data_IF_044185279594
#
_entry.id   IF_044185279594
#
_cell.length_a   1.000
_cell.length_b   1.000
_cell.length_c   1.000
_cell.angle_alpha   90.00
_cell.angle_beta   90.00
_cell.angle_gamma   90.00
#
_symmetry.space_group_name_H-M   'P 1'
#
loop_
_entity.id
_entity.type
_entity.pdbx_description
1 polymer ?
#
# COMPACT_ATOMS: atom_id res chain seq x y z
N UNK A 1 5.85 35.14 0.30
CA UNK A 1 6.19 33.40 0.52
C UNK A 1 6.58 33.73 2.49
N UNK A 2 5.53 33.47 2.68
CA UNK A 2 5.99 33.33 4.78
C UNK A 2 6.45 32.15 5.24
N UNK A 3 6.89 32.09 6.55
CA UNK A 3 7.47 31.20 7.43
C UNK A 3 6.37 31.12 8.69
N UNK A 4 5.73 29.81 8.30
CA UNK A 4 4.33 30.08 8.96
C UNK A 4 4.66 28.51 10.06
N UNK A 5 4.30 28.87 11.28
CA UNK A 5 3.98 27.89 12.27
C UNK A 5 3.24 27.23 12.89
N UNK A 6 3.04 26.15 12.86
CA UNK A 6 2.57 24.72 13.02
C UNK A 6 1.49 25.00 14.16
N UNK A 7 0.48 24.32 14.08
CA UNK A 7 -0.78 25.15 15.07
C UNK A 7 -0.42 23.93 16.21
N UNK A 8 -0.03 24.29 17.72
CA UNK A 8 -0.22 23.36 18.54
C UNK A 8 0.86 22.19 18.44
N UNK A 9 2.47 23.14 17.61
CA UNK A 9 3.36 21.92 17.50
C UNK A 9 4.35 22.63 18.03
N UNK A 10 4.46 23.75 19.15
CA UNK A 10 5.80 24.47 19.59
C UNK A 10 6.24 25.11 18.34
N UNK A 11 7.75 24.98 18.31
CA UNK A 11 8.27 25.82 17.38
C UNK A 11 8.20 25.18 15.80
N UNK A 12 7.61 24.39 15.84
CA UNK A 12 7.45 24.13 14.18
C UNK A 12 7.27 24.73 13.17
N UNK A 13 8.00 25.14 12.37
CA UNK A 13 7.72 25.92 11.26
C UNK A 13 7.39 24.90 9.17
N UNK A 14 6.73 25.49 8.95
CA UNK A 14 6.65 25.08 7.10
C UNK A 14 6.86 25.86 6.31
N UNK A 15 7.57 25.76 5.32
CA UNK A 15 7.82 26.85 4.30
C UNK A 15 8.32 26.10 2.77
N UNK A 16 8.50 27.75 1.92
CA UNK A 16 8.87 27.46 1.04
C UNK A 16 10.50 27.38 0.64
N UNK A 17 11.59 27.09 -0.31
CA UNK A 17 12.62 27.68 -0.46
C UNK A 17 12.92 28.56 -0.28
N UNK A 18 12.33 29.98 -0.29
CA UNK A 18 12.54 31.41 -0.63
C UNK A 18 12.95 31.51 0.91
N UNK A 19 12.10 30.87 1.82
CA UNK A 19 11.89 31.27 3.07
C UNK A 19 13.25 30.83 3.94
N UNK A 20 14.58 30.20 3.09
CA UNK A 20 15.79 30.59 3.86
C UNK A 20 16.58 31.51 3.39
N UNK A 21 16.25 32.43 2.50
CA UNK A 21 16.65 34.18 2.22
C UNK A 21 16.41 34.75 3.45
N UNK A 22 15.38 34.56 4.33
CA UNK A 22 14.82 35.53 5.29
C UNK A 22 15.10 35.13 6.58
N UNK A 23 16.37 35.25 6.54
CA UNK A 23 17.41 35.67 8.00
C UNK A 23 16.88 36.34 8.92
N UNK A 24 16.10 37.09 8.97
CA UNK A 24 15.34 38.25 9.78
C UNK A 24 14.48 37.44 10.88
N UNK A 25 13.40 36.61 9.75
CA UNK A 25 12.44 35.58 10.48
C UNK A 25 12.87 34.74 11.05
N UNK A 26 13.55 34.26 10.10
CA UNK A 26 14.18 32.63 10.84
C UNK A 26 14.96 32.95 12.30
N UNK A 27 15.67 34.38 12.70
CA UNK A 27 16.25 34.71 13.82
C UNK A 27 15.34 34.86 14.71
N UNK A 28 14.51 35.62 14.34
CA UNK A 28 12.54 35.94 15.05
C UNK A 28 12.24 34.78 15.54
N UNK A 29 12.11 33.31 14.88
CA UNK A 29 11.52 32.24 15.08
C UNK A 29 12.49 31.45 16.04
N UNK A 30 14.09 31.81 15.77
CA UNK A 30 14.94 31.25 17.00
C UNK A 30 15.12 29.81 16.21
N UNK A 31 14.61 30.01 14.63
CA UNK A 31 15.62 28.75 13.84
C UNK A 31 16.88 27.90 13.79
N UNK A 32 17.10 26.66 14.71
CA UNK A 32 18.30 25.99 14.77
C UNK A 32 18.38 24.76 14.07
N UNK A 33 17.18 24.38 13.64
CA UNK A 33 17.29 22.69 12.72
C UNK A 33 16.48 22.74 11.78
N UNK A 34 16.91 22.75 10.05
CA UNK A 34 16.22 22.97 8.76
C UNK A 34 16.23 21.67 8.72
N UNK A 35 15.16 21.09 7.74
CA UNK A 35 14.82 19.75 7.14
C UNK A 35 14.82 20.34 6.00
N UNK A 36 15.42 19.72 5.22
CA UNK A 36 15.09 19.74 3.28
C UNK A 36 14.56 18.76 2.63
N UNK A 37 13.44 19.15 2.02
CA UNK A 37 12.79 17.73 0.92
C UNK A 37 12.59 18.73 -0.57
N UNK A 38 13.55 18.38 -1.37
CA UNK A 38 13.58 18.54 -3.04
C UNK A 38 13.81 17.85 -3.65
N UNK A 39 14.32 18.30 -4.73
CA UNK A 39 14.59 17.09 -6.23
C UNK A 39 16.03 17.69 -5.83
N UNK A 40 16.98 18.50 -5.60
CA UNK A 40 18.11 18.92 -5.74
C UNK A 40 18.93 19.42 -4.07
N UNK A 41 20.09 18.93 -4.29
CA UNK A 41 20.74 19.58 -2.92
C UNK A 41 20.85 21.19 -2.58
N UNK A 42 20.61 21.64 -1.23
CA UNK A 42 20.00 22.78 -1.28
C UNK A 42 21.57 23.44 -0.92
N UNK A 43 21.79 24.91 -1.51
CA UNK A 43 23.11 25.55 -1.45
C UNK A 43 23.66 25.03 -0.11
N UNK A 44 25.22 25.31 0.14
CA UNK A 44 25.27 25.08 1.05
C UNK A 44 25.15 26.75 2.01
N UNK A 45 25.43 27.43 1.59
CA UNK A 45 25.40 28.75 2.39
C UNK A 45 24.04 29.19 2.93
N UNK A 46 23.33 28.58 2.37
CA UNK A 46 21.75 28.97 2.99
C UNK A 46 21.64 28.22 4.44
N UNK A 47 22.42 26.98 4.20
CA UNK A 47 22.16 26.31 5.65
C UNK A 47 23.29 26.14 6.45
N UNK A 48 24.45 26.34 6.34
CA UNK A 48 25.49 26.37 7.02
C UNK A 48 25.30 26.98 8.51
N UNK A 49 24.61 27.75 8.83
CA UNK A 49 24.34 28.52 10.12
C UNK A 49 23.62 27.50 11.10
N UNK A 50 22.37 25.91 10.26
CA UNK A 50 21.78 25.44 10.79
C UNK A 50 22.64 24.14 10.90
N UNK A 51 21.97 23.16 12.13
CA UNK A 51 21.43 21.61 11.76
C UNK A 51 20.62 21.67 11.15
N UNK A 52 21.13 20.71 9.56
CA UNK A 52 20.56 20.49 8.47
C UNK A 52 20.70 19.03 8.30
N UNK A 53 19.24 18.63 8.03
CA UNK A 53 19.14 17.33 7.62
C UNK A 53 18.38 17.64 6.05
N UNK A 54 18.77 16.94 4.98
CA UNK A 54 18.27 16.58 3.48
C UNK A 54 18.22 15.81 2.86
N UNK A 55 16.77 15.51 2.29
CA UNK A 55 15.90 14.43 1.58
C UNK A 55 16.49 14.85 0.07
N UNK A 56 16.45 14.16 -0.73
CA UNK A 56 16.80 14.21 -1.76
C UNK A 56 15.32 13.37 -3.07
N UNK A 57 13.92 14.21 -2.92
CA UNK A 57 13.12 13.45 -3.44
C UNK A 57 12.48 14.46 -4.54
N UNK A 58 11.63 13.73 -5.32
CA UNK A 58 10.34 14.29 -6.36
C UNK A 58 9.22 14.79 -5.51
N UNK A 59 8.37 15.12 -6.28
CA UNK A 59 7.19 15.82 -5.82
C UNK A 59 6.03 14.78 -6.78
N UNK A 60 6.18 13.52 -6.78
CA UNK A 60 4.98 12.49 -7.41
C UNK A 60 4.50 11.40 -6.86
N UNK A 61 3.68 11.39 -7.22
CA UNK A 61 3.08 9.79 -6.40
C UNK A 61 3.55 8.60 -6.26
N UNK A 62 4.52 8.03 -6.87
CA UNK A 62 5.35 6.76 -6.33
C UNK A 62 6.76 6.83 -6.08
N UNK A 63 6.96 8.11 -5.42
CA UNK A 63 8.20 8.41 -4.66
C UNK A 63 8.02 8.02 -3.48
N UNK A 64 9.14 7.03 -2.66
CA UNK A 64 8.73 6.36 -1.16
C UNK A 64 8.98 7.40 -0.06
N UNK A 65 8.45 8.28 0.37
CA UNK A 65 8.80 8.78 1.67
C UNK A 65 8.65 8.35 2.85
N UNK A 66 7.30 7.16 2.85
CA UNK A 66 7.36 6.57 4.41
C UNK A 66 8.76 6.43 4.77
N UNK A 67 9.66 5.54 4.20
CA UNK A 67 10.76 5.55 4.73
C UNK A 67 11.84 6.32 5.36
N UNK A 68 11.19 7.94 5.19
CA UNK A 68 12.12 8.81 5.54
C UNK A 68 11.34 9.37 7.32
N UNK A 69 10.39 8.40 7.17
CA UNK A 69 8.93 9.51 8.40
C UNK A 69 10.18 9.38 9.75
N UNK A 70 10.68 8.49 10.02
CA UNK A 70 11.05 7.91 11.02
C UNK A 70 12.60 8.72 11.39
N UNK A 71 13.19 9.05 10.78
CA UNK A 71 14.03 10.09 10.68
C UNK A 71 13.91 11.61 10.57
N UNK A 72 12.99 11.74 9.83
CA UNK A 72 12.61 13.05 9.94
C UNK A 72 12.01 13.61 11.20
N UNK A 73 11.18 12.75 12.00
CA UNK A 73 10.29 12.64 13.28
C UNK A 73 11.65 13.16 14.19
N UNK A 74 12.31 12.13 14.60
CA UNK A 74 13.73 11.90 15.29
C UNK A 74 14.22 13.78 15.18
N UNK A 75 14.38 13.93 14.13
CA UNK A 75 14.96 15.64 13.55
C UNK A 75 14.48 16.53 14.24
N UNK A 76 13.25 16.69 13.55
CA UNK A 76 12.16 17.69 14.27
C UNK A 76 11.89 17.87 15.69
N UNK A 77 11.92 16.57 16.68
CA UNK A 77 11.79 16.27 18.13
C UNK A 77 13.08 16.93 18.70
N UNK A 78 14.26 16.46 17.72
CA UNK A 78 15.79 16.90 18.44
C UNK A 78 15.73 18.62 18.83
N UNK A 79 15.55 19.27 17.57
CA UNK A 79 15.26 20.45 16.99
C UNK A 79 14.27 21.45 18.30
N UNK A 80 13.00 20.65 18.15
CA UNK A 80 12.10 21.15 19.49
C UNK A 80 12.46 20.88 20.62
N UNK A 81 12.78 19.69 21.22
CA UNK A 81 13.54 19.14 22.57
C UNK A 81 14.18 20.57 23.08
N UNK A 82 15.47 20.79 22.09
CA UNK A 82 16.23 21.76 22.68
C UNK A 82 16.40 23.42 22.71
N UNK A 83 14.70 23.28 22.61
CA UNK A 83 13.97 24.51 22.49
C UNK A 83 14.52 25.97 21.51
N UNK A 84 14.36 24.93 20.23
CA UNK A 84 14.92 25.81 19.43
C UNK A 84 13.87 25.90 18.17
N UNK A 85 13.98 26.52 16.88
CA UNK A 85 13.10 26.59 16.05
C UNK A 85 13.32 25.63 15.15
N UNK A 86 12.17 24.58 14.53
CA UNK A 86 12.94 23.89 12.93
C UNK A 86 11.83 23.82 12.31
N UNK A 87 12.11 24.29 10.61
CA UNK A 87 11.85 24.76 9.84
C UNK A 87 11.78 23.67 9.12
N UNK A 88 11.11 22.93 8.72
CA UNK A 88 10.58 22.10 7.46
C UNK A 88 10.17 22.24 6.05
N UNK A 89 10.89 22.54 4.80
CA UNK A 89 10.73 22.91 3.71
C UNK A 89 10.53 22.52 2.84
N UNK A 90 10.44 22.57 1.47
CA UNK A 90 10.38 22.01 0.03
C UNK A 90 10.31 23.26 -1.08
N UNK A 91 10.32 23.15 -1.82
CA UNK A 91 9.95 24.19 -3.20
C UNK A 91 8.74 24.84 -2.52
N UNK A 92 7.59 24.84 -2.43
CA UNK A 92 6.90 25.68 -2.23
C UNK A 92 6.02 25.71 -0.89
N UNK A 93 6.67 24.80 -0.04
CA UNK A 93 5.88 24.54 1.27
C UNK A 93 4.40 23.92 0.71
N UNK A 94 4.34 23.08 0.54
CA UNK A 94 2.93 22.51 -0.25
C UNK A 94 2.74 21.16 0.20
N UNK A 95 3.13 20.07 -0.29
CA UNK A 95 3.45 19.17 -0.82
C UNK A 95 4.54 17.79 0.29
N UNK A 96 5.67 17.81 -0.43
CA UNK A 96 6.55 17.30 0.60
C UNK A 96 6.84 17.77 2.06
N UNK A 97 7.14 18.92 1.86
CA UNK A 97 6.96 19.29 3.55
C UNK A 97 6.09 19.53 4.55
N UNK A 98 4.78 19.30 3.95
CA UNK A 98 3.52 19.06 4.92
C UNK A 98 3.15 17.49 4.77
N UNK A 99 3.88 17.06 4.10
CA UNK A 99 3.65 15.27 4.19
C UNK A 99 5.04 14.57 5.48
N UNK A 100 5.95 15.85 5.66
CA UNK A 100 6.91 14.81 6.82
C UNK A 100 6.09 16.29 8.37
N UNK A 101 5.78 17.37 7.89
CA UNK A 101 4.84 17.37 9.35
C UNK A 101 4.29 16.83 9.65
N UNK A 102 2.47 16.40 8.72
CA UNK A 102 2.15 15.24 8.85
C UNK A 102 2.37 14.19 9.92
N UNK A 103 3.56 13.58 9.30
CA UNK A 103 3.91 12.38 9.49
C UNK A 103 4.49 12.54 11.00
N UNK A 104 5.13 13.52 11.37
CA UNK A 104 5.56 14.26 12.90
C UNK A 104 4.50 14.11 14.08
N UNK A 105 3.32 14.88 13.21
CA UNK A 105 2.09 14.96 14.21
C UNK A 105 1.34 13.74 14.50
N UNK A 106 1.42 12.88 13.70
CA UNK A 106 0.80 11.66 13.65
C UNK A 106 1.82 10.53 14.92
N UNK A 107 3.04 10.86 14.19
CA UNK A 107 3.93 10.24 15.07
C UNK A 107 4.40 10.65 17.40
N UNK A 108 3.88 11.97 17.36
CA UNK A 108 3.04 12.38 18.50
C UNK A 108 2.04 11.97 19.24
N UNK A 109 1.05 11.59 18.37
CA UNK A 109 -0.50 10.70 18.70
C UNK A 109 -0.93 10.23 17.35
N UNK A 110 -0.64 9.04 18.24
CA UNK A 110 -1.20 7.80 17.19
C UNK A 110 -2.42 7.61 16.92
N UNK A 111 -3.21 8.45 17.60
CA UNK A 111 -4.99 8.33 17.04
C UNK A 111 -5.20 9.27 15.89
N UNK A 112 -4.25 10.17 15.92
CA UNK A 112 -4.50 10.85 14.80
C UNK A 112 -4.31 10.77 13.60
N UNK A 113 -5.39 10.71 12.47
CA UNK A 113 -5.30 10.79 11.28
C UNK A 113 -4.37 11.82 10.32
N UNK A 114 -4.41 10.86 8.96
CA UNK A 114 -3.59 12.15 8.49
C UNK A 114 -4.14 13.06 8.11
N UNK A 115 -5.73 12.91 7.97
CA UNK A 115 -6.78 14.15 7.63
C UNK A 115 -6.25 15.36 8.67
N UNK A 116 -6.76 15.05 9.81
CA UNK A 116 -6.36 15.86 10.94
C UNK A 116 -5.10 16.66 11.21
N UNK A 117 -3.97 15.80 11.10
CA UNK A 117 -2.79 16.31 11.05
C UNK A 117 -2.43 17.40 10.15
N UNK A 118 -3.47 16.92 8.64
CA UNK A 118 -3.06 18.25 7.18
C UNK A 118 -3.61 19.60 7.59
N UNK A 119 -5.34 19.46 8.49
CA UNK A 119 -5.88 20.34 8.83
C UNK A 119 -4.97 21.44 9.61
N UNK A 120 -4.65 20.70 10.42
CA UNK A 120 -3.73 21.38 11.65
C UNK A 120 -2.41 22.31 11.16
N UNK A 121 -1.38 22.09 9.74
CA UNK A 121 -0.90 22.77 8.66
C UNK A 121 -1.69 23.36 8.35
N UNK A 122 -2.78 23.41 7.48
CA UNK A 122 -3.66 24.19 7.10
C UNK A 122 -4.24 25.61 8.01
N UNK A 123 -4.04 25.32 9.02
CA UNK A 123 -4.27 26.69 9.54
C UNK A 123 -3.31 28.02 9.51
N UNK A 124 -2.36 27.39 9.65
CA UNK A 124 -1.94 28.46 9.13
C UNK A 124 -0.86 28.84 7.76
N UNK A 125 -1.15 27.33 7.26
CA UNK A 125 -0.21 27.36 5.57
C UNK A 125 -1.72 26.69 4.76
N UNK A 126 -2.53 27.77 4.75
CA UNK A 126 -3.59 27.15 3.55
C UNK A 126 -3.41 26.55 2.13
N UNK A 127 -2.07 26.35 1.59
CA UNK A 127 -2.06 25.77 0.27
C UNK A 127 -1.59 24.41 0.64
N UNK A 128 -1.30 24.11 1.70
CA UNK A 128 -0.67 22.81 2.52
C UNK A 128 -1.83 21.23 1.73
N UNK A 129 -1.51 20.74 1.03
CA UNK A 129 -1.72 19.84 -0.15
C UNK A 129 -0.49 18.97 -0.42
N UNK A 130 -0.84 17.77 0.35
CA UNK A 130 0.68 16.73 -0.21
C UNK A 130 -0.31 16.16 -1.29
N UNK A 131 0.72 15.45 -2.24
CA UNK A 131 0.14 15.22 -3.49
C UNK A 131 -0.62 13.59 -3.36
N UNK A 132 -1.58 12.92 -4.18
CA UNK A 132 -1.80 11.52 -3.72
C UNK A 132 -1.28 10.29 -2.79
N UNK A 133 -0.25 9.99 -3.69
CA UNK A 133 0.77 9.06 -3.48
C UNK A 133 1.28 9.20 -1.82
N UNK A 134 1.60 10.74 -1.44
CA UNK A 134 1.85 10.91 -0.18
C UNK A 134 0.62 10.88 0.94
N UNK A 135 -0.55 10.98 0.15
CA UNK A 135 -1.40 10.82 1.34
C UNK A 135 -1.94 9.63 1.52
N UNK A 136 -1.63 8.73 0.43
CA UNK A 136 -2.22 7.00 0.61
C UNK A 136 -0.81 6.48 1.43
N UNK A 137 0.35 6.76 1.73
CA UNK A 137 1.65 6.98 2.37
C UNK A 137 1.45 7.38 3.23
N UNK A 138 0.84 8.09 3.64
CA UNK A 138 0.53 9.22 5.06
C UNK A 138 -0.71 7.80 6.10
N UNK A 139 -1.50 7.18 4.91
CA UNK A 139 -2.72 6.67 5.88
C UNK A 139 -1.70 5.12 6.11
N UNK A 140 -0.98 4.77 4.64
CA UNK A 140 -0.17 3.36 5.57
C UNK A 140 0.48 3.51 6.66
N UNK A 141 0.85 4.63 7.14
CA UNK A 141 1.97 4.75 8.02
C UNK A 141 0.52 4.85 9.62
N UNK A 142 -0.38 5.45 9.31
CA UNK A 142 -1.47 5.72 10.07
C UNK A 142 -1.84 4.40 10.49
N UNK A 143 -1.99 3.36 9.40
CA UNK A 143 -2.74 2.09 9.96
C UNK A 143 -1.51 1.10 10.67
N UNK A 144 -0.02 1.48 10.51
CA UNK A 144 1.02 0.85 11.11
C UNK A 144 1.22 1.69 12.50
N UNK A 145 0.45 2.32 12.95
CA UNK A 145 0.47 2.83 14.29
C UNK A 145 1.98 3.82 14.31
N UNK A 146 2.06 4.68 13.14
CA UNK A 146 3.21 5.76 12.96
C UNK A 146 4.55 4.82 14.23
N UNK A 147 4.73 3.87 13.19
CA UNK A 147 5.93 3.56 14.27
C UNK A 147 7.42 4.21 13.63
N UNK A 148 8.53 3.46 14.59
CA UNK A 148 10.05 4.42 14.18
C UNK A 148 10.90 3.04 13.34
N UNK A 149 10.32 1.40 13.68
CA UNK A 149 11.05 0.92 12.70
C UNK A 149 10.00 0.57 11.56
N UNK A 150 9.80 1.24 10.33
CA UNK A 150 9.03 1.03 9.11
C UNK A 150 9.48 -0.32 8.65
N UNK A 151 10.99 -0.49 8.22
CA UNK A 151 10.92 -1.51 7.46
C UNK A 151 10.37 -2.87 7.86
N UNK A 152 10.53 -2.83 9.35
CA UNK A 152 10.22 -4.58 9.62
C UNK A 152 8.17 -4.88 9.80
N UNK A 153 7.42 -3.42 9.61
CA UNK A 153 6.35 -3.52 9.12
C UNK A 153 5.82 -4.19 7.90
N UNK A 154 4.76 -5.36 8.14
CA UNK A 154 4.38 -6.40 7.33
C UNK A 154 3.42 -5.35 6.57
N UNK A 155 3.01 -4.62 6.89
CA UNK A 155 2.17 -3.92 5.66
C UNK A 155 2.82 -2.85 4.81
N UNK A 156 4.21 -2.16 5.30
CA UNK A 156 5.05 -1.43 4.64
C UNK A 156 5.91 -2.32 3.86
N UNK A 157 5.97 -3.19 3.98
CA UNK A 157 7.18 -4.61 3.24
C UNK A 157 5.90 -5.24 1.96
N UNK A 158 4.85 -5.55 2.40
CA UNK A 158 3.33 -5.53 1.66
C UNK A 158 3.09 -4.53 0.11
N UNK A 159 3.52 -2.95 0.70
CA UNK A 159 3.58 -2.46 -0.08
C UNK A 159 4.45 -2.27 -1.13
N UNK A 160 5.67 -2.38 -0.80
CA UNK A 160 7.13 -2.44 -1.37
C UNK A 160 6.86 -3.69 -2.73
N UNK A 161 6.25 -4.65 -1.80
CA UNK A 161 6.29 -5.43 -2.74
C UNK A 161 5.39 -5.33 -3.91
N UNK A 162 4.63 -4.85 -3.64
CA UNK A 162 3.39 -4.30 -4.45
C UNK A 162 3.78 -3.49 -5.76
N UNK A 163 4.76 -2.85 -5.57
CA UNK A 163 5.20 -1.34 -6.16
C UNK A 163 6.31 -2.53 -6.86
N UNK A 164 7.53 -3.18 -6.34
CA UNK A 164 8.27 -3.66 -7.42
C UNK A 164 7.46 -4.99 -8.51
N UNK A 165 6.16 -5.18 -8.14
CA UNK A 165 5.40 -5.98 -9.10
C UNK A 165 5.21 -4.81 -10.06
N UNK A 166 4.46 -3.95 -9.70
CA UNK A 166 3.82 -3.10 -10.83
C UNK A 166 5.26 -2.54 -11.49
N UNK A 167 6.11 -2.17 -11.52
CA UNK A 167 7.53 -1.54 -11.23
C UNK A 167 7.89 -2.42 -12.90
N UNK A 168 8.17 -3.50 -12.73
CA UNK A 168 8.80 -4.90 -13.10
C UNK A 168 7.62 -5.00 -14.22
N UNK A 169 6.51 -4.95 -13.74
CA UNK A 169 5.27 -5.34 -15.03
C UNK A 169 5.44 -4.64 -15.98
N UNK A 170 5.54 -3.04 -15.82
CA UNK A 170 6.01 -1.88 -16.78
C UNK A 170 6.86 -1.92 -17.54
N UNK A 171 8.39 -2.61 -17.27
CA UNK A 171 9.14 -2.51 -18.00
C UNK A 171 9.17 -4.15 -18.72
N UNK A 172 7.68 -4.92 -18.88
CA UNK A 172 7.39 -6.05 -19.37
C UNK A 172 8.17 -7.85 -18.75
N UNK A 173 9.22 -7.32 -17.23
CA UNK A 173 9.64 -8.40 -16.79
C UNK A 173 8.94 -8.55 -15.64
N UNK A 174 9.21 -9.78 -15.00
CA UNK A 174 8.69 -10.64 -13.55
C UNK A 174 9.86 -10.20 -12.48
N UNK A 175 9.18 -9.82 -10.85
CA UNK A 175 9.71 -9.27 -10.04
C UNK A 175 11.08 -10.23 -9.78
N UNK A 176 11.80 -9.57 -9.06
CA UNK A 176 13.43 -10.40 -9.20
C UNK A 176 13.34 -10.89 -7.70
N UNK A 177 12.51 -10.09 -6.43
CA UNK A 177 12.34 -10.28 -4.87
C UNK A 177 11.15 -10.46 -4.91
N UNK A 178 10.56 -11.53 -4.76
CA UNK A 178 9.71 -12.20 -4.72
C UNK A 178 9.11 -12.10 -2.89
N UNK A 179 8.11 -11.74 -2.75
CA UNK A 179 7.53 -12.11 -1.24
C UNK A 179 6.85 -13.53 -1.16
N UNK A 180 7.28 -14.23 -0.49
CA UNK A 180 6.32 -15.20 0.37
C UNK A 180 5.34 -14.88 1.44
N UNK A 181 4.19 -15.34 1.61
CA UNK A 181 3.51 -14.46 2.31
C UNK A 181 3.72 -15.81 3.52
N UNK A 182 4.07 -16.55 3.36
CA UNK A 182 3.60 -17.87 4.11
C UNK A 182 4.72 -17.90 4.60
N UNK A 183 6.56 -17.19 4.54
CA UNK A 183 7.65 -17.61 5.07
C UNK A 183 7.19 -16.19 6.28
N UNK A 184 6.77 -15.16 6.38
CA UNK A 184 6.55 -13.85 6.99
C UNK A 184 5.59 -14.28 7.96
N UNK A 185 6.21 -14.72 9.44
CA UNK A 185 5.88 -14.40 10.72
C UNK A 185 4.25 -15.28 10.81
N UNK A 186 4.05 -16.38 10.75
CA UNK A 186 2.79 -17.14 11.16
C UNK A 186 1.59 -16.34 11.77
N UNK A 187 0.53 -15.85 10.73
CA UNK A 187 -0.45 -15.29 11.49
C UNK A 187 -0.95 -16.09 12.24
N UNK A 188 -1.28 -14.75 13.63
CA UNK A 188 -1.81 -15.60 14.97
C UNK A 188 -2.99 -16.04 15.11
N UNK A 189 -3.74 -16.03 13.84
CA UNK A 189 -5.28 -16.23 13.62
C UNK A 189 -4.98 -17.83 12.94
N UNK A 190 -5.92 -18.89 13.52
CA UNK A 190 -5.90 -19.96 13.03
C UNK A 190 -6.73 -19.83 11.78
N UNK A 191 -6.67 -20.25 10.87
CA UNK A 191 -7.29 -20.17 9.26
C UNK A 191 -8.71 -20.94 9.74
N UNK A 192 -9.97 -20.08 8.88
CA UNK A 192 -11.06 -20.61 9.11
C UNK A 192 -11.01 -22.14 8.17
N UNK A 193 -10.46 -21.72 6.36
CA UNK A 193 -10.57 -22.71 5.54
C UNK A 193 -8.61 -23.30 5.42
N UNK A 194 -8.91 -24.20 4.64
CA UNK A 194 -7.91 -25.19 4.07
C UNK A 194 -7.91 -25.43 2.29
N UNK A 195 -7.12 -24.98 2.32
CA UNK A 195 -7.55 -25.40 0.51
C UNK A 195 -6.17 -26.29 0.05
N UNK A 196 -6.91 -27.26 -0.12
CA UNK A 196 -5.92 -28.63 -0.59
C UNK A 196 -6.18 -29.40 -1.96
N UNK A 197 -5.22 -29.98 -2.94
CA UNK A 197 -5.27 -30.59 -3.95
C UNK A 197 -6.43 -31.29 -3.89
N UNK A 198 -7.59 -31.24 -5.15
CA UNK A 198 -8.29 -32.10 -5.53
C UNK A 198 -7.88 -33.64 -5.79
N UNK A 199 -6.88 -34.15 -6.01
CA UNK A 199 -6.33 -35.04 -6.66
C UNK A 199 -5.50 -35.75 -5.44
N UNK A 200 -4.83 -35.39 -4.74
CA UNK A 200 -3.75 -36.08 -3.34
C UNK A 200 -4.12 -35.28 -2.34
N UNK A 201 -4.95 -34.32 -2.11
CA UNK A 201 -5.72 -33.52 -0.64
C UNK A 201 -4.16 -32.99 -0.10
N UNK A 202 -3.36 -32.67 -0.63
CA UNK A 202 -1.97 -31.83 -0.41
C UNK A 202 -2.39 -30.43 -0.02
N UNK A 203 -2.25 -30.05 1.06
CA UNK A 203 -2.64 -28.92 1.91
C UNK A 203 -1.77 -27.73 0.81
N UNK A 204 -2.48 -26.29 -0.09
CA UNK A 204 -1.90 -25.41 -1.11
C UNK A 204 -1.77 -24.08 -0.16
N UNK A 205 -3.06 -24.15 0.60
CA UNK A 205 -2.92 -22.55 0.76
C UNK A 205 -3.92 -22.66 2.19
N UNK A 206 -4.67 -21.61 2.76
CA UNK A 206 -5.16 -21.03 4.01
C UNK A 206 -6.26 -20.06 3.43
N UNK A 207 -7.58 -19.63 4.14
CA UNK A 207 -7.49 -18.78 3.79
C UNK A 207 -7.28 -17.16 4.36
N UNK A 208 -5.98 -17.22 5.02
CA UNK A 208 -5.20 -16.08 5.59
C UNK A 208 -4.65 -15.43 4.15
N UNK A 209 -4.28 -16.44 3.08
CA UNK A 209 -3.21 -15.60 2.44
C UNK A 209 -4.51 -15.27 0.79
N UNK A 210 -5.39 -15.44 1.14
CA UNK A 210 -6.42 -15.43 -0.31
C UNK A 210 -6.83 -13.96 -0.11
N UNK A 211 -6.47 -12.79 -1.71
CA UNK A 211 -6.74 -12.04 -1.99
C UNK A 211 -8.19 -12.23 -2.86
N UNK A 212 -9.36 -11.16 -1.57
CA UNK A 212 -10.14 -10.49 -2.06
C UNK A 212 -11.08 -9.67 -2.87
N UNK A 213 -11.22 -9.66 -3.81
CA UNK A 213 -12.10 -9.04 -5.11
C UNK A 213 -13.26 -8.81 -4.89
N UNK A 214 -13.99 -7.29 -5.41
CA UNK A 214 -15.18 -7.62 -5.62
C UNK A 214 -15.48 -7.57 -7.50
N UNK A 215 -16.71 -7.94 -7.48
CA UNK A 215 -17.39 -8.13 -8.95
C UNK A 215 -17.26 -6.47 -9.57
N UNK A 216 -17.01 -6.13 -10.29
CA UNK A 216 -17.23 -5.04 -11.15
C UNK A 216 -18.41 -5.23 -11.91
N UNK A 217 -19.66 -4.67 -11.45
CA UNK A 217 -21.04 -4.38 -11.77
C UNK A 217 -20.49 -4.37 -13.63
N UNK A 218 -21.51 -5.23 -14.23
CA UNK A 218 -21.73 -4.90 -15.49
C UNK A 218 -21.81 -3.50 -16.34
N UNK A 219 -20.89 -2.52 -16.46
CA UNK A 219 -21.72 -1.56 -17.45
C UNK A 219 -22.66 -2.40 -18.63
N UNK A 220 -23.72 -2.31 -18.76
CA UNK A 220 -24.75 -3.06 -19.36
C UNK A 220 -24.26 -2.05 -20.68
N UNK A 221 -23.33 -3.38 -21.80
CA UNK A 221 -23.61 -2.98 -23.11
C UNK A 221 -24.80 -3.50 -23.95
N UNK A 222 -25.39 -2.78 -24.46
CA UNK A 222 -26.44 -2.53 -25.20
C UNK A 222 -26.25 -3.56 -26.75
N UNK A 223 -26.24 -4.70 -26.44
CA UNK A 223 -26.05 -4.95 -27.83
C UNK A 223 -27.21 -4.47 -28.97
N UNK A 224 -27.02 -3.98 -29.75
CA UNK A 224 -27.79 -3.39 -30.76
C UNK A 224 -28.25 -4.92 -31.86
N UNK A 225 -29.63 -5.36 -31.73
CA UNK A 225 -30.53 -6.26 -32.24
C UNK A 225 -30.61 -5.48 -34.03
N UNK A 226 -30.26 -6.58 -34.86
CA UNK A 226 -30.62 -6.10 -35.46
C UNK A 226 -31.90 -6.17 -36.46
N UNK A 227 -32.23 -5.13 -36.73
CA UNK A 227 -33.87 -4.83 -37.02
C UNK A 227 -34.19 -5.57 -38.51
N UNK A 228 -35.34 -6.52 -38.10
CA UNK A 228 -36.02 -6.86 -39.04
C UNK A 228 -37.34 -7.44 -38.34
N UNK A 229 -38.22 -6.80 -37.90
CA UNK A 229 -39.66 -7.55 -38.09
C UNK A 229 -40.48 -7.06 -36.90
N UNK A 230 -41.57 -6.56 -36.92
CA UNK A 230 -42.74 -5.73 -36.68
C UNK A 230 -43.21 -5.40 -35.01
N UNK A 231 -43.50 -4.26 -34.84
CA UNK A 231 -43.43 -3.88 -33.19
C UNK A 231 -44.57 -4.37 -32.67
N UNK A 232 -44.72 -5.58 -31.67
CA UNK A 232 -45.92 -5.47 -30.95
C UNK A 232 -45.18 -6.29 -29.42
N UNK A 233 -45.78 -5.77 -28.59
CA UNK A 233 -45.59 -6.08 -27.15
C UNK A 233 -44.06 -6.03 -26.08
N UNK A 234 -44.11 -4.49 -25.37
CA UNK A 234 -42.63 -4.09 -24.96
C UNK A 234 -42.48 -5.36 -23.63
N UNK A 235 -42.40 -6.41 -23.45
CA UNK A 235 -41.50 -7.13 -22.75
C UNK A 235 -39.88 -7.60 -23.02
N UNK A 236 -39.13 -6.70 -22.19
CA UNK A 236 -37.62 -6.37 -22.00
C UNK A 236 -37.72 -7.52 -21.27
N UNK A 237 -36.95 -9.16 -21.20
CA UNK A 237 -37.13 -10.50 -20.78
C UNK A 237 -35.31 -9.65 -20.42
N UNK A 238 -34.74 -8.78 -19.55
CA UNK A 238 -33.70 -8.49 -18.59
C UNK A 238 -32.72 -9.76 -18.01
N UNK A 239 -32.83 -11.20 -18.69
CA UNK A 239 -31.71 -11.70 -17.99
C UNK A 239 -30.70 -11.27 -17.66
N UNK A 240 -30.43 -11.01 -16.75
CA UNK A 240 -29.03 -10.67 -15.61
C UNK A 240 -28.74 -11.82 -15.81
N UNK A 241 -27.53 -11.94 -16.10
CA UNK A 241 -26.23 -13.10 -16.31
C UNK A 241 -25.93 -13.85 -14.81
N UNK A 242 -26.73 -14.94 -14.33
CA UNK A 242 -26.33 -14.98 -13.02
C UNK A 242 -24.62 -15.07 -12.98
N UNK A 243 -23.95 -13.65 -12.00
CA UNK A 243 -22.73 -13.45 -11.72
C UNK A 243 -23.13 -14.77 -10.37
N UNK A 244 -23.01 -16.01 -10.67
CA UNK A 244 -22.15 -17.29 -9.90
C UNK A 244 -21.50 -16.49 -8.47
N UNK A 245 -21.98 -16.40 -7.86
CA UNK A 245 -22.13 -16.28 -6.31
C UNK A 245 -20.67 -16.14 -5.36
N UNK A 246 -19.83 -17.22 -6.58
CA UNK A 246 -18.71 -17.63 -6.43
C UNK A 246 -17.36 -17.58 -7.59
N UNK A 247 -16.98 -16.94 -7.75
CA UNK A 247 -15.32 -16.88 -8.66
C UNK A 247 -14.67 -18.37 -8.74
N UNK A 248 -14.76 -18.44 -10.19
CA UNK A 248 -14.00 -19.72 -10.71
C UNK A 248 -12.30 -20.00 -10.29
N UNK A 249 -11.50 -18.92 -9.46
CA UNK A 249 -10.69 -18.64 -9.57
C UNK A 249 -10.73 -18.22 -7.80
N UNK A 250 -9.79 -19.29 -7.04
CA UNK A 250 -9.39 -18.40 -5.69
C UNK A 250 -7.65 -17.77 -5.93
N UNK A 251 -7.70 -16.55 -5.82
CA UNK A 251 -6.60 -15.68 -5.68
C UNK A 251 -5.48 -15.53 -4.79
N UNK A 252 -4.36 -15.56 -4.88
CA UNK A 252 -3.62 -15.97 -3.43
C UNK A 252 -2.44 -14.81 -3.69
N UNK A 253 -1.99 -14.71 -2.10
CA UNK A 253 -0.31 -13.73 -2.44
C UNK A 253 0.97 -15.19 -2.78
N UNK A 254 1.42 -14.79 -3.07
CA UNK A 254 2.53 -15.86 -3.29
C UNK A 254 3.36 -16.51 -2.16
N UNK A 255 3.12 -17.86 -2.35
CA UNK A 255 3.23 -18.91 -1.10
C UNK A 255 4.73 -20.11 -1.65
N UNK A 256 5.26 -20.16 -0.25
CA UNK A 256 6.81 -20.41 -0.77
C UNK A 256 7.07 -22.33 -1.29
N UNK A 257 5.64 -22.78 -1.18
CA UNK A 257 5.88 -23.69 -2.19
C UNK A 257 5.90 -23.61 -3.72
N UNK A 258 5.52 -22.30 -4.43
CA UNK A 258 5.29 -22.03 -5.71
C UNK A 258 6.67 -21.35 -5.96
N UNK A 259 7.61 -21.41 -5.11
CA UNK A 259 8.85 -20.31 -5.18
C UNK A 259 9.42 -21.06 -6.52
N UNK A 260 9.61 -22.26 -6.56
CA UNK A 260 10.30 -22.79 -7.96
C UNK A 260 9.92 -22.46 -9.08
N UNK A 261 8.33 -22.40 -9.08
CA UNK A 261 7.97 -21.47 -10.44
C UNK A 261 7.83 -20.00 -10.69
N UNK A 262 7.82 -19.47 -9.34
CA UNK A 262 7.49 -18.13 -9.86
C UNK A 262 9.39 -17.07 -9.93
N UNK A 263 10.02 -18.12 -9.48
CA UNK A 263 11.86 -17.35 -9.34
C UNK A 263 12.22 -17.65 -10.78
N UNK A 264 11.30 -18.81 -11.52
CA UNK A 264 11.85 -18.71 -13.00
C UNK A 264 12.34 -17.34 -14.01
N UNK A 265 11.69 -16.28 -13.87
CA UNK A 265 11.70 -14.90 -14.57
C UNK A 265 10.59 -15.10 -15.29
N UNK A 266 9.85 -15.86 -15.78
CA UNK A 266 8.54 -15.74 -16.95
C UNK A 266 7.07 -14.45 -15.92
N UNK A 267 6.96 -14.28 -17.28
CA UNK A 267 6.16 -13.34 -16.94
C UNK A 267 4.31 -14.03 -16.61
N UNK A 268 4.56 -15.23 -17.05
CA UNK A 268 3.02 -15.73 -16.89
C UNK A 268 3.43 -17.28 -16.76
N UNK A 269 2.36 -18.47 -16.11
CA UNK A 269 2.62 -19.90 -15.97
C UNK A 269 1.55 -20.43 -15.07
N UNK A 270 2.11 -21.77 -15.00
CA UNK A 270 0.90 -22.43 -13.95
C UNK A 270 1.84 -23.23 -13.16
N UNK A 271 0.63 -23.49 -12.32
CA UNK A 271 1.01 -23.32 -11.15
C UNK A 271 0.75 -24.95 -10.63
N UNK A 272 1.70 -26.42 -10.24
CA UNK A 272 1.67 -27.69 -10.22
C UNK A 272 1.38 -27.97 -8.60
N UNK A 273 0.84 -28.99 -8.35
CA UNK A 273 0.55 -29.50 -7.14
C UNK A 273 2.35 -30.03 -6.60
N UNK A 274 2.53 -29.71 -5.55
CA UNK A 274 4.24 -30.60 -5.12
C UNK A 274 4.19 -31.83 -5.22
N UNK A 275 2.84 -32.45 -4.55
CA UNK A 275 2.93 -33.77 -4.10
C UNK A 275 2.54 -34.64 -5.53
N UNK A 276 1.70 -34.12 -6.58
CA UNK A 276 1.20 -34.98 -7.00
C UNK A 276 1.42 -34.75 -8.99
N UNK A 277 1.74 -33.17 -9.02
CA UNK A 277 2.19 -32.71 -9.97
C UNK A 277 0.90 -32.57 -11.32
N UNK A 278 0.13 -32.52 -11.02
CA UNK A 278 -1.52 -31.94 -11.40
C UNK A 278 -1.44 -30.62 -11.51
N UNK A 279 -2.06 -30.11 -12.55
CA UNK A 279 -2.24 -28.39 -12.85
C UNK A 279 -3.14 -27.93 -11.32
N UNK A 280 -3.07 -27.29 -10.57
CA UNK A 280 -3.79 -26.40 -9.72
C UNK A 280 -4.45 -25.21 -10.13
N UNK A 281 -3.61 -24.41 -10.89
CA UNK A 281 -3.54 -22.99 -11.08
C UNK A 281 -2.65 -22.24 -12.20
N UNK A 282 -2.52 -21.11 -12.23
CA UNK A 282 -1.62 -20.52 -12.75
C UNK A 282 -1.40 -18.99 -12.41
N UNK A 283 -0.25 -18.34 -12.37
CA UNK A 283 0.22 -16.74 -12.43
C UNK A 283 -0.24 -16.45 -13.58
N UNK A 284 0.34 -15.02 -13.43
CA UNK A 284 0.29 -14.12 -14.18
C UNK A 284 0.74 -12.76 -13.69
N UNK A 285 2.13 -12.00 -13.96
CA UNK A 285 2.63 -10.74 -13.47
C UNK A 285 2.15 -9.40 -13.89
N UNK A 286 1.63 -9.58 -14.57
CA UNK A 286 0.59 -8.57 -15.74
C UNK A 286 -0.83 -8.68 -14.81
N UNK A 287 -1.30 -9.67 -14.26
CA UNK A 287 -2.46 -9.65 -13.41
C UNK A 287 -3.55 -10.68 -14.24
N UNK A 288 -4.81 -10.97 -13.64
CA UNK A 288 -5.72 -11.92 -13.93
C UNK A 288 -6.85 -11.53 -14.06
N UNK A 289 -7.60 -11.71 -15.17
CA UNK A 289 -9.19 -11.05 -15.36
C UNK A 289 -9.35 -12.22 -14.90
N UNK A 290 -10.61 -12.08 -13.49
CA UNK A 290 -11.46 -13.26 -12.65
C UNK A 290 -13.04 -13.03 -13.53
N UNK A 291 -13.90 -14.04 -13.37
CA UNK A 291 -14.90 -14.57 -14.17
C UNK A 291 -16.09 -13.46 -13.46
N UNK A 292 -16.19 -12.94 -12.23
CA UNK A 292 -16.75 -11.75 -12.00
C UNK A 292 -16.00 -10.28 -12.67
N UNK A 293 -15.50 -10.05 -13.53
CA UNK A 293 -14.41 -9.12 -14.20
C UNK A 293 -13.81 -8.24 -13.31
N UNK A 294 -13.60 -8.53 -11.93
CA UNK A 294 -12.53 -7.89 -11.34
C UNK A 294 -11.01 -8.62 -12.28
N UNK A 295 -10.17 -7.26 -12.36
CA UNK A 295 -8.40 -7.46 -12.59
C UNK A 295 -7.88 -7.42 -11.18
N UNK A 296 -7.28 -8.31 -10.90
CA UNK A 296 -5.93 -8.83 -9.88
C UNK A 296 -4.62 -8.60 -10.31
N UNK A 297 -3.97 -8.15 -9.47
CA UNK A 297 -2.17 -7.89 -9.83
C UNK A 297 -1.45 -8.09 -8.76
N UNK A 298 -0.64 -8.71 -8.49
CA UNK A 298 -0.46 -9.69 -9.54
C UNK A 298 -1.23 -11.18 -9.46
N UNK A 299 -1.58 -11.93 -10.37
CA UNK A 299 -2.98 -12.14 -10.81
C UNK A 299 -2.20 -14.29 -10.38
N UNK A 300 -2.28 -14.09 -9.11
CA UNK A 300 -2.07 -15.76 -8.42
C UNK A 300 -2.94 -16.54 -8.15
N UNK A 301 -3.85 -17.81 -8.92
CA UNK A 301 -5.18 -18.04 -8.93
C UNK A 301 -4.79 -19.64 -8.42
N UNK A 302 -5.42 -20.09 -7.60
CA UNK A 302 -6.04 -21.98 -7.71
C UNK A 302 -7.26 -22.19 -8.69
N UNK A 303 -7.47 -22.88 -9.61
CA UNK A 303 -8.48 -23.36 -9.88
C UNK A 303 -9.52 -24.17 -8.86
N UNK A 304 -10.84 -23.52 -8.84
CA UNK A 304 -12.12 -24.12 -7.83
C UNK A 304 -12.33 -25.69 -8.62
N UNK A 305 -12.12 -25.45 -9.99
CA UNK A 305 -12.62 -26.99 -10.44
C UNK A 305 -11.09 -28.16 -9.87
N UNK A 306 -9.78 -27.60 -9.56
CA UNK A 306 -9.03 -28.22 -9.07
C UNK A 306 -8.23 -28.75 -7.76
N UNK A 307 -9.25 -27.80 -6.83
CA UNK A 307 -8.90 -27.74 -5.43
C UNK A 307 -10.39 -27.85 -4.50
N UNK A 308 -9.59 -28.19 -3.08
CA UNK A 308 -11.05 -28.56 -2.02
C UNK A 308 -10.84 -27.93 -1.11
N UNK A 309 -11.90 -26.63 -0.56
CA UNK A 309 -11.74 -26.00 0.48
C UNK A 309 -12.66 -26.98 1.55
N UNK A 310 -11.70 -26.89 2.66
CA UNK A 310 -12.37 -27.55 4.06
C UNK A 310 -12.52 -26.65 5.34
N UNK A 311 -13.39 -26.39 5.73
CA UNK A 311 -13.92 -25.73 6.94
C UNK A 311 -12.83 -26.82 8.13
N UNK A 312 -11.90 -25.58 9.07
CA UNK A 312 -11.73 -25.76 10.18
C UNK A 312 -12.95 -25.97 11.44
N UNK A 313 -13.51 -27.16 10.73
CA UNK A 313 -14.60 -27.44 12.51
C UNK A 313 -13.61 -27.68 13.71
N UNK A 314 -13.68 -26.23 15.01
CA UNK A 314 -13.49 -26.44 15.71
C UNK A 314 -13.79 -27.70 16.60
N UNK A 315 -12.89 -28.96 16.43
CA UNK A 315 -13.30 -30.18 17.56
C UNK A 315 -14.51 -30.80 17.84
N UNK A 316 -14.77 -31.64 16.50
CA UNK A 316 -15.82 -32.83 17.57
C UNK A 316 -14.53 -34.04 18.22
N UNK A 317 -14.22 -33.81 19.67
CA UNK A 317 -14.13 -34.93 20.65
C UNK A 317 -14.86 -36.10 19.85
N UNK A 318 -14.14 -36.80 19.06
CA UNK A 318 -14.26 -38.92 18.81
C UNK A 318 -14.40 -38.97 20.09
N UNK A 319 -15.04 -39.68 20.58
CA UNK A 319 -14.96 -40.59 22.03
C UNK A 319 -14.22 -41.74 21.87
N UNK A 320 -13.17 -41.37 23.07
CA UNK A 320 -12.10 -43.02 23.01
C UNK A 320 -12.76 -43.94 23.10
N UNK A 321 -13.23 -44.66 21.96
CA UNK A 321 -13.24 -46.13 22.02
C UNK A 321 -12.22 -46.70 23.42
N UNK A 322 -13.22 -47.46 24.13
CA UNK A 322 -13.00 -48.51 25.50
C UNK A 322 -12.08 -49.46 24.32
N UNK A 323 -10.87 -50.50 24.90
CA UNK A 323 -10.48 -51.43 25.04
C UNK A 323 -11.62 -52.86 25.03
#
# INVERSE_FOLDING_TARGET
MSLDQVTEAGNLYIGGIFTLKRHALLDKAKITHVLSVLSHAVESDLVKNYKHLAFILDDVDDEDIVQHFPQSNAFIKEGLDAGGGVLVHCMMGKSRSATLICAFLMNQDSTRTPIQALEMIRCCRPIAEPNTGFMEQLELYYRMGSPDQIHTQPIYQRWLFERLVSESVQVGQAPTDIRFEDEVAPSQYSPDIRITCRKCRRALASSAYLIHHTPKESSATTKALRASDPITSMDLVFTKPAVSEQCAHLFLDPLSWMKEELEQGKLEGRLECPKCKSNVGKYAWQGLRCTCNAWVVPGISLSRSRVDELKNLPGIRLPHGKI
#
